data_IF_705097064214
#
_entry.id   IF_705097064214
#
_cell.length_a   1.000
_cell.length_b   1.000
_cell.length_c   1.000
_cell.angle_alpha   90.00
_cell.angle_beta   90.00
_cell.angle_gamma   90.00
#
_symmetry.space_group_name_H-M   'P 1'
#
loop_
_entity.id
_entity.type
_entity.pdbx_description
1 polymer ?
#
# COMPACT_ATOMS: atom_id res chain seq x y z
N UNK A 1 5.28 -11.74 -0.65
CA UNK A 1 4.81 -11.13 0.25
C UNK A 1 5.36 -10.26 0.94
N UNK A 2 4.31 -8.98 1.25
CA UNK A 2 4.06 -7.92 1.83
C UNK A 2 5.20 -7.88 3.35
N UNK A 3 5.94 -6.94 3.69
CA UNK A 3 6.87 -7.31 4.76
C UNK A 3 7.02 -6.02 5.35
N UNK A 4 6.91 -5.74 6.32
CA UNK A 4 7.51 -4.57 7.16
C UNK A 4 8.90 -4.53 7.56
N UNK A 5 9.34 -3.51 6.76
CA UNK A 5 10.62 -3.22 7.48
C UNK A 5 10.69 -2.60 9.03
N UNK A 6 11.61 -3.58 9.61
CA UNK A 6 11.52 -3.29 10.85
C UNK A 6 12.99 -2.85 11.17
N UNK A 7 13.39 -2.17 12.75
CA UNK A 7 14.64 -2.18 12.36
C UNK A 7 15.84 -3.05 12.90
N UNK A 8 15.01 -4.69 12.64
CA UNK A 8 15.92 -5.59 12.61
C UNK A 8 16.32 -5.95 11.38
N UNK A 9 15.85 -5.30 10.91
CA UNK A 9 15.85 -5.64 9.23
C UNK A 9 16.99 -4.80 8.09
N UNK A 10 17.97 -5.75 7.73
CA UNK A 10 18.96 -5.16 6.85
C UNK A 10 18.26 -4.08 5.75
N UNK A 11 17.51 -4.18 5.36
CA UNK A 11 16.90 -3.14 3.74
C UNK A 11 16.97 -1.76 4.33
N UNK A 12 17.37 -1.12 3.61
CA UNK A 12 17.36 0.41 3.60
C UNK A 12 16.04 0.72 2.33
N UNK A 13 15.34 1.54 3.26
CA UNK A 13 14.13 1.76 2.30
C UNK A 13 14.54 3.38 1.39
N UNK A 14 13.91 3.81 0.81
CA UNK A 14 14.09 5.29 -0.01
C UNK A 14 13.92 6.26 1.04
N UNK A 15 15.12 6.95 1.05
CA UNK A 15 15.09 8.33 1.65
C UNK A 15 13.87 9.14 1.17
N UNK A 16 13.52 10.08 2.54
CA UNK A 16 13.67 10.17 3.71
C UNK A 16 13.02 8.88 4.76
N UNK A 17 13.01 8.08 4.37
CA UNK A 17 11.85 6.78 5.15
C UNK A 17 12.95 6.19 6.00
N UNK A 18 12.30 5.87 6.89
CA UNK A 18 12.66 4.57 7.67
C UNK A 18 12.44 3.61 8.50
N UNK A 19 13.11 2.73 8.81
CA UNK A 19 12.07 1.56 9.55
C UNK A 19 11.07 1.51 10.69
N UNK A 20 10.54 1.02 10.22
CA UNK A 20 8.90 0.70 10.71
C UNK A 20 9.09 0.68 12.68
N UNK A 21 8.96 2.00 12.86
CA UNK A 21 8.90 1.81 14.81
C UNK A 21 8.08 0.43 15.74
N UNK A 22 8.76 -0.41 16.72
CA UNK A 22 8.00 -1.25 16.87
C UNK A 22 6.77 -1.73 17.45
N UNK A 23 6.45 -0.05 18.18
CA UNK A 23 4.90 0.30 18.39
C UNK A 23 3.64 0.17 17.34
N UNK A 24 4.01 0.54 16.18
CA UNK A 24 3.37 0.69 14.93
C UNK A 24 3.10 -0.63 13.94
N UNK A 25 4.12 -1.68 14.69
CA UNK A 25 3.74 -2.86 13.64
C UNK A 25 2.77 -3.79 13.81
N UNK A 26 2.30 -3.39 15.05
CA UNK A 26 1.33 -4.28 15.26
C UNK A 26 -0.01 -4.14 14.57
N UNK A 27 -0.19 -2.69 14.09
CA UNK A 27 -1.25 -1.46 13.63
C UNK A 27 -1.18 -2.05 12.24
N UNK A 28 0.38 -2.27 11.81
CA UNK A 28 0.44 -1.68 10.38
C UNK A 28 -0.14 -3.60 9.94
N UNK A 29 0.41 -4.53 10.59
CA UNK A 29 0.33 -6.01 10.18
C UNK A 29 -1.36 -5.89 10.06
N UNK A 30 -2.14 -5.50 10.71
CA UNK A 30 -3.42 -5.49 10.76
C UNK A 30 -4.00 -5.06 9.35
N UNK A 31 -3.53 -4.31 9.22
CA UNK A 31 -3.92 -3.93 7.83
C UNK A 31 -3.09 -4.80 6.25
N UNK A 32 -1.87 -5.19 6.63
CA UNK A 32 -1.63 -6.28 5.99
C UNK A 32 -2.41 -7.38 5.78
N UNK A 33 -3.14 -8.03 6.92
CA UNK A 33 -3.23 -9.30 7.47
C UNK A 33 -4.73 -8.96 6.50
N UNK A 34 -5.78 -7.92 6.19
CA UNK A 34 -6.96 -7.56 5.87
C UNK A 34 -6.81 -7.98 4.13
N UNK A 35 -5.42 -7.24 3.41
CA UNK A 35 -5.17 -7.46 2.38
C UNK A 35 -4.75 -8.69 1.51
N UNK A 36 -3.77 -9.52 3.10
CA UNK A 36 -3.89 -10.96 2.79
C UNK A 36 -5.10 -11.74 2.49
N UNK A 37 -6.12 -11.70 3.39
CA UNK A 37 -6.88 -12.68 3.83
C UNK A 37 -8.53 -11.57 2.50
N UNK A 38 -8.64 -11.10 2.26
CA UNK A 38 -9.59 -10.44 1.87
C UNK A 38 -9.94 -9.73 -0.05
N UNK A 39 -7.89 -9.14 -0.19
CA UNK A 39 -8.11 -8.55 -1.55
C UNK A 39 -6.97 -9.38 -1.80
N UNK A 40 -5.95 -10.05 -1.52
CA UNK A 40 -5.28 -11.39 -2.47
C UNK A 40 -5.97 -12.46 -2.96
N UNK A 41 -5.88 -12.59 -4.51
CA UNK A 41 -6.84 -13.38 -5.41
C UNK A 41 -8.37 -13.09 -5.84
N UNK A 42 -8.47 -11.79 -5.22
CA UNK A 42 -9.69 -10.72 -5.72
C UNK A 42 -9.59 -11.18 -7.07
N UNK A 43 -10.63 -11.53 -7.33
CA UNK A 43 -10.47 -11.38 -9.70
C UNK A 43 -10.87 -9.82 -9.95
N UNK A 44 -11.80 -8.97 -8.91
CA UNK A 44 -11.62 -8.05 -9.61
C UNK A 44 -10.08 -7.04 -10.09
N UNK A 45 -9.79 -7.29 -8.69
CA UNK A 45 -8.18 -6.27 -8.15
C UNK A 45 -7.18 -7.07 -9.07
N UNK A 46 -7.15 -8.74 -8.99
CA UNK A 46 -6.00 -8.90 -9.38
C UNK A 46 -6.41 -8.40 -11.83
N UNK A 47 -7.45 -8.35 -12.30
CA UNK A 47 -7.62 -8.06 -13.35
C UNK A 47 -6.98 -6.67 -13.37
N UNK A 48 -7.75 -6.11 -12.29
CA UNK A 48 -7.30 -4.04 -12.53
C UNK A 48 -6.03 -4.00 -12.34
N UNK A 49 -5.24 -4.92 -11.45
CA UNK A 49 -3.92 -4.86 -11.55
C UNK A 49 -2.91 -4.46 -12.98
N UNK A 50 -3.64 -5.56 -13.68
CA UNK A 50 -2.73 -6.00 -15.39
C UNK A 50 -3.45 -5.01 -16.47
N UNK A 51 -4.08 -4.30 -15.95
CA UNK A 51 -4.14 -3.03 -17.06
C UNK A 51 -3.49 -2.16 -16.65
N UNK A 52 -2.47 -2.11 -15.51
CA UNK A 52 -1.66 -1.02 -15.14
C UNK A 52 0.24 -1.05 -15.87
N UNK A 53 0.67 -0.28 -16.17
CA UNK A 53 1.66 -0.44 -17.38
C UNK A 53 2.66 -1.61 -17.40
N UNK A 54 3.32 -1.99 -16.13
CA UNK A 54 3.72 -3.11 -15.71
C UNK A 54 3.36 -4.32 -16.26
N UNK A 55 1.49 -4.43 -16.59
CA UNK A 55 1.16 -5.82 -16.60
C UNK A 55 0.98 -6.99 -15.72
N UNK A 56 1.57 -6.78 -14.39
CA UNK A 56 1.56 -7.52 -13.53
C UNK A 56 0.03 -7.46 -12.42
N UNK A 57 -0.31 -8.67 -12.00
CA UNK A 57 -1.69 -8.76 -11.25
C UNK A 57 -1.26 -8.17 -9.74
N UNK A 58 -2.11 -8.05 -8.44
CA UNK A 58 -2.25 -7.49 -7.29
C UNK A 58 -1.08 -9.08 -6.54
N UNK A 59 -1.58 -10.09 -7.17
CA UNK A 59 -0.50 -11.11 -5.92
C UNK A 59 0.63 -11.56 -6.69
N UNK A 60 0.80 -11.41 -8.23
CA UNK A 60 2.43 -11.40 -8.94
C UNK A 60 3.19 -10.14 -7.55
N UNK A 61 3.02 -9.42 -7.85
CA UNK A 61 3.65 -7.91 -7.26
C UNK A 61 3.81 -7.87 -5.77
N UNK A 62 3.21 -8.67 -5.52
CA UNK A 62 2.84 -8.63 -3.79
C UNK A 62 3.88 -10.16 -3.68
N UNK A 63 3.97 -10.82 -4.77
CA UNK A 63 4.83 -12.51 -4.57
C UNK A 63 6.55 -11.88 -4.95
N UNK A 64 6.54 -10.52 -5.58
CA UNK A 64 7.82 -10.24 -6.01
C UNK A 64 8.62 -9.43 -4.66
N UNK A 65 7.51 -9.60 -3.71
CA UNK A 65 8.36 -8.58 -2.21
C UNK A 65 8.04 -7.63 -2.10
N UNK A 66 7.04 -6.93 -1.08
CA UNK A 66 7.15 -5.58 -1.11
C UNK A 66 7.29 -5.11 0.15
N UNK A 67 8.13 -4.26 0.74
CA UNK A 67 8.68 -3.37 2.01
C UNK A 67 7.93 -2.13 2.57
N UNK A 68 7.33 -2.53 3.68
CA UNK A 68 6.50 -1.36 4.05
C UNK A 68 7.87 -0.81 4.66
N UNK A 69 8.02 0.43 4.42
CA UNK A 69 9.06 1.49 5.39
C UNK A 69 7.98 2.75 6.14
N UNK A 70 8.48 3.52 6.82
CA UNK A 70 7.52 4.66 7.36
C UNK A 70 8.60 6.08 7.41
N UNK A 71 7.57 6.89 7.19
CA UNK A 71 8.22 8.40 7.24
C UNK A 71 7.48 9.11 7.80
N UNK A 72 8.42 9.57 9.22
CA UNK A 72 7.74 9.91 10.20
C UNK A 72 7.19 11.55 10.47
N UNK A 73 7.85 12.33 9.39
CA UNK A 73 8.10 13.70 9.30
C UNK A 73 6.60 14.29 8.08
N UNK A 74 6.51 13.33 7.05
CA UNK A 74 5.35 13.52 5.98
C UNK A 74 4.10 13.30 7.45
N UNK A 75 3.35 14.54 7.22
CA UNK A 75 2.03 14.78 8.14
C UNK A 75 1.00 14.79 6.97
N UNK A 76 1.08 15.11 5.14
CA UNK A 76 -0.08 15.40 4.67
C UNK A 76 -0.42 14.10 3.46
N UNK A 77 1.00 13.38 3.25
CA UNK A 77 0.24 12.19 2.42
C UNK A 77 0.34 11.05 3.13
N UNK A 78 -0.47 10.56 2.55
CA UNK A 78 -1.09 8.97 3.12
C UNK A 78 0.36 7.94 3.19
N UNK A 79 0.54 7.86 1.86
CA UNK A 79 2.10 7.18 1.75
C UNK A 79 2.66 7.31 0.28
N UNK A 80 3.40 6.78 -0.16
CA UNK A 80 4.30 7.11 -1.41
C UNK A 80 5.40 5.93 -1.80
N UNK A 81 5.74 6.01 -3.11
CA UNK A 81 6.58 5.29 -3.50
C UNK A 81 7.75 5.68 -4.12
N UNK A 82 8.72 5.67 -4.55
CA UNK A 82 10.12 5.96 -5.34
C UNK A 82 10.39 4.94 -6.14
N UNK A 83 10.36 5.45 -7.40
CA UNK A 83 11.01 4.55 -8.87
C UNK A 83 12.28 3.84 -8.39
N UNK A 84 13.31 4.40 -7.90
CA UNK A 84 14.40 4.25 -7.33
C UNK A 84 14.63 2.71 -6.64
N UNK A 85 13.20 2.89 -5.68
CA UNK A 85 13.12 1.42 -4.51
C UNK A 85 11.85 0.88 -5.51
N UNK A 86 12.04 -0.34 -6.16
CA UNK A 86 10.97 -0.95 -7.25
C UNK A 86 10.27 -1.93 -6.57
N UNK A 87 10.39 -1.82 -5.35
CA UNK A 87 9.93 -2.88 -4.07
C UNK A 87 9.41 -2.59 -2.59
N UNK A 88 9.41 -1.22 -2.77
CA UNK A 88 9.10 -0.40 -1.42
C UNK A 88 8.15 0.67 -1.80
N UNK A 89 7.46 0.51 -0.46
CA UNK A 89 6.45 1.63 -0.03
C UNK A 89 6.31 2.15 0.96
N UNK A 90 5.92 3.36 1.05
CA UNK A 90 6.26 4.09 2.51
C UNK A 90 5.21 4.87 2.92
N UNK A 91 4.44 4.48 4.34
CA UNK A 91 3.27 4.86 5.08
C UNK A 91 4.09 5.50 6.13
N UNK A 92 2.88 6.92 5.99
CA UNK A 92 2.96 8.03 7.16
C UNK A 92 2.31 7.96 8.17
N UNK A 93 2.17 9.08 9.52
CA UNK A 93 1.25 9.23 10.46
C UNK A 93 0.17 9.38 9.89
N UNK A 94 -0.25 9.75 8.72
CA UNK A 94 -1.60 9.91 8.35
C UNK A 94 -2.17 8.58 8.10
N UNK A 95 -2.04 7.92 7.09
CA UNK A 95 -2.27 6.59 6.80
C UNK A 95 -2.84 5.64 8.40
N UNK A 96 -1.32 5.86 8.84
CA UNK A 96 -1.17 4.50 9.93
C UNK A 96 -2.83 5.37 11.31
N UNK A 97 -3.10 6.64 11.76
CA UNK A 97 -3.75 7.13 12.53
C UNK A 97 -5.48 7.04 11.97
N UNK A 98 -5.76 6.93 11.09
CA UNK A 98 -6.83 6.04 10.14
C UNK A 98 -7.19 4.66 10.39
N UNK A 99 -6.43 4.34 10.73
CA UNK A 99 -6.47 2.69 11.08
C UNK A 99 -6.16 1.93 9.89
N UNK A 100 -6.59 0.22 10.36
CA UNK A 100 -6.33 -0.91 9.54
C UNK A 100 -6.83 -0.14 7.84
N UNK A 101 -8.06 0.15 7.82
CA UNK A 101 -8.60 0.22 6.39
C UNK A 101 -7.55 1.50 5.48
N UNK A 102 -7.59 2.02 6.21
CA UNK A 102 -6.85 3.03 5.33
C UNK A 102 -5.59 2.74 5.47
N UNK A 103 -4.60 2.18 6.00
CA UNK A 103 -3.42 1.15 6.00
C UNK A 103 -3.16 0.40 4.50
N UNK A 104 -4.06 -0.47 4.46
CA UNK A 104 -4.55 -1.60 3.57
C UNK A 104 -5.04 -0.71 2.47
N UNK A 105 -5.68 0.29 2.24
CA UNK A 105 -5.84 0.89 0.87
C UNK A 105 -4.76 2.14 0.59
N UNK A 106 -3.76 2.33 1.67
CA UNK A 106 -3.04 3.04 1.07
C UNK A 106 -1.74 2.32 0.28
N UNK A 107 -1.49 0.39 1.31
CA UNK A 107 -0.49 0.09 0.55
C UNK A 107 -1.07 -0.81 -0.92
N UNK A 108 -2.66 -1.12 -1.61
CA UNK A 108 -2.81 -0.96 -2.57
C UNK A 108 -2.55 0.22 -3.55
N UNK A 109 -2.31 1.21 -3.33
CA UNK A 109 -2.54 2.44 -3.83
C UNK A 109 -1.23 2.73 -4.21
N UNK A 110 -0.14 2.40 -3.27
CA UNK A 110 1.25 2.40 -3.33
C UNK A 110 1.78 0.87 -4.44
N UNK A 111 1.27 0.36 -4.20
CA UNK A 111 1.48 -0.87 -4.86
C UNK A 111 1.12 -1.00 -6.25
N UNK A 112 -0.18 -0.46 -6.62
CA UNK A 112 -0.34 -0.02 -8.05
C UNK A 112 0.69 1.40 -8.82
N UNK A 113 0.93 2.04 -8.08
CA UNK A 113 1.90 3.03 -8.25
C UNK A 113 3.15 2.16 -8.60
N UNK A 114 3.53 1.05 -7.84
CA UNK A 114 5.26 0.19 -8.13
C UNK A 114 4.90 -0.80 -9.66
N UNK A 115 3.34 -1.11 -9.84
CA UNK A 115 3.22 -1.39 -11.03
C UNK A 115 2.79 -0.29 -12.35
N UNK A 116 3.26 0.59 -12.00
CA UNK A 116 3.59 2.21 -13.30
C UNK A 116 2.10 2.61 -13.32
N UNK A 117 1.52 2.59 -12.10
CA UNK A 117 0.33 3.76 -12.46
C UNK A 117 1.01 4.75 -12.28
N UNK A 118 0.91 5.62 -13.30
CA UNK A 118 1.26 7.39 -13.08
C UNK A 118 0.57 7.94 -11.74
N UNK A 119 1.05 9.01 -11.41
CA UNK A 119 1.04 9.87 -10.19
C UNK A 119 0.30 11.32 -10.70
N UNK A 120 0.14 12.24 -9.86
CA UNK A 120 -0.23 13.74 -10.34
C UNK A 120 -2.08 13.30 -10.67
N UNK A 121 -2.37 14.44 -11.66
CA UNK A 121 -3.85 14.00 -12.26
C UNK A 121 -4.58 12.33 -12.29
N UNK A 122 -3.70 11.51 -12.18
CA UNK A 122 -4.17 10.11 -12.72
C UNK A 122 -4.66 9.76 -11.62
N UNK A 123 -5.69 8.69 -12.08
CA UNK A 123 -6.62 8.22 -11.30
C UNK A 123 -6.45 6.67 -11.16
N UNK A 124 -5.47 6.15 -11.67
CA UNK A 124 -5.19 4.92 -11.70
C UNK A 124 -5.37 4.15 -10.62
N UNK A 125 -4.34 4.85 -9.75
CA UNK A 125 -3.90 3.70 -8.00
C UNK A 125 -5.35 3.96 -7.53
N UNK A 126 -5.88 5.06 -7.86
CA UNK A 126 -7.32 5.12 -6.81
C UNK A 126 -8.47 4.56 -7.71
N UNK A 127 -8.74 4.18 -8.52
CA UNK A 127 -9.33 3.23 -9.26
C UNK A 127 -8.98 1.85 -9.25
N UNK A 128 -7.60 1.31 -8.74
CA UNK A 128 -7.11 0.08 -8.23
C UNK A 128 -7.79 -0.24 -6.75
N UNK A 129 -8.15 0.88 -5.91
CA UNK A 129 -8.90 0.88 -4.97
C UNK A 129 -10.43 0.69 -4.59
N UNK A 130 -11.25 0.82 -5.47
CA UNK A 130 -12.57 0.51 -5.97
C UNK A 130 -12.47 -0.98 -6.41
N UNK A 131 -11.77 -1.51 -7.42
CA UNK A 131 -11.82 -2.64 -7.52
C UNK A 131 -11.80 -3.92 -6.64
N UNK A 132 -10.58 -3.29 -5.91
CA UNK A 132 -10.26 -4.02 -4.55
C UNK A 132 -10.57 -3.75 -3.27
N UNK A 133 -12.57 -3.48 -3.54
CA UNK A 133 -12.67 -3.30 -2.42
C UNK A 133 -12.63 -2.47 -1.20
N UNK A 134 -11.67 -1.44 -1.47
CA UNK A 134 -11.13 -0.60 -0.33
C UNK A 134 -11.47 0.72 -0.54
N UNK A 135 -12.59 0.61 -1.29
CA UNK A 135 -13.30 2.45 -1.50
C UNK A 135 -14.74 2.76 -1.13
N UNK A 136 -14.76 3.45 -0.21
CA UNK A 136 -16.55 3.49 0.10
C UNK A 136 -17.03 4.68 -0.56
N UNK A 137 -18.33 5.00 -0.23
CA UNK A 137 -19.21 6.12 -1.32
C UNK A 137 -18.25 7.10 -0.54
N UNK A 138 -17.49 7.70 0.56
CA UNK A 138 -17.08 8.81 0.90
C UNK A 138 -15.89 8.55 0.71
N UNK A 139 -15.17 7.50 0.19
CA UNK A 139 -13.68 7.51 -0.03
C UNK A 139 -12.77 5.94 -0.13
N UNK A 140 -11.44 6.58 -0.43
CA UNK A 140 -10.36 5.05 -0.41
C UNK A 140 -10.39 4.91 1.30
N UNK A 141 -10.61 5.80 1.85
CA UNK A 141 -10.35 5.88 3.44
C UNK A 141 -11.02 5.71 4.79
N UNK A 142 -11.80 5.05 4.24
CA UNK A 142 -13.60 5.23 5.32
C UNK A 142 -13.51 4.26 6.38
N UNK A 143 -13.44 4.29 7.44
CA UNK A 143 -13.45 3.52 8.53
C UNK A 143 -14.94 2.66 8.06
N UNK A 144 -16.20 2.42 7.15
CA UNK A 144 -17.22 1.69 6.80
C UNK A 144 -16.67 0.97 6.30
N UNK A 145 -15.40 0.72 5.20
CA UNK A 145 -15.16 0.16 3.81
C UNK A 145 -15.50 -1.57 4.71
N UNK A 146 -16.00 -2.24 3.86
CA UNK A 146 -16.60 -3.81 4.59
C UNK A 146 -16.13 -4.74 3.64
N UNK A 147 -15.15 -4.57 2.60
CA UNK A 147 -14.90 -5.28 1.83
C UNK A 147 -14.35 -7.05 1.87
#
# INVERSE_FOLDING_TARGET
MIIINTTRSLRRGPPPSQPMPPHLVGQVQRGIDLLMTRILGCESCEQEFRTLPRGLSFTQIVNLGVYVNYHPANNTDWGWMDTGYPQDIVLTPLAIRMGRWAIAGTIVHEIAHLNGAPGGNDHAAEHTLSKCRLMSQNGPYDRNIVG
#
